data_IF_014899864252
#
_entry.id   IF_014899864252
#
_cell.length_a   1.000
_cell.length_b   1.000
_cell.length_c   1.000
_cell.angle_alpha   90.00
_cell.angle_beta   90.00
_cell.angle_gamma   90.00
#
_symmetry.space_group_name_H-M   'P 1'
#
loop_
_entity.id
_entity.type
_entity.pdbx_description
1 polymer ?
#
# COMPACT_ATOMS: atom_id res chain seq x y z
N UNK A 1 -23.22 -48.18 -33.95
CA UNK A 1 -24.10 -46.58 -33.69
C UNK A 1 -24.14 -46.41 -32.13
N UNK A 2 -24.76 -47.40 -31.59
CA UNK A 2 -25.04 -47.32 -30.36
C UNK A 2 -23.81 -46.46 -29.35
N UNK A 3 -22.66 -46.66 -29.64
CA UNK A 3 -21.25 -46.14 -28.61
C UNK A 3 -20.98 -44.96 -28.63
N UNK A 4 -21.64 -43.86 -29.68
CA UNK A 4 -21.61 -42.85 -30.59
C UNK A 4 -22.32 -41.87 -29.04
N UNK A 5 -23.72 -42.49 -29.81
CA UNK A 5 -24.63 -41.62 -28.88
C UNK A 5 -24.26 -41.63 -27.39
N UNK A 6 -24.26 -42.96 -26.19
CA UNK A 6 -23.10 -43.03 -25.14
C UNK A 6 -22.79 -42.08 -24.92
N UNK A 7 -21.53 -42.24 -25.77
CA UNK A 7 -20.46 -41.14 -25.52
C UNK A 7 -20.77 -39.22 -25.66
N UNK A 8 -21.66 -39.43 -26.55
CA UNK A 8 -22.16 -38.17 -26.47
C UNK A 8 -22.92 -37.95 -25.58
N UNK A 9 -23.75 -38.37 -24.89
CA UNK A 9 -24.58 -38.03 -23.67
C UNK A 9 -23.68 -38.13 -22.20
N UNK A 10 -22.88 -38.44 -22.59
CA UNK A 10 -22.02 -38.79 -21.51
C UNK A 10 -21.19 -37.44 -21.41
N UNK A 11 -20.67 -36.95 -22.34
CA UNK A 11 -20.27 -35.86 -22.46
C UNK A 11 -21.04 -34.48 -21.96
N UNK A 12 -22.46 -34.68 -22.77
CA UNK A 12 -23.26 -33.36 -22.70
C UNK A 12 -24.08 -33.31 -20.51
N UNK A 13 -23.82 -34.52 -20.28
CA UNK A 13 -23.79 -34.62 -19.19
C UNK A 13 -22.51 -34.03 -18.46
N UNK A 14 -21.11 -34.10 -18.26
CA UNK A 14 -20.10 -33.44 -17.71
C UNK A 14 -19.63 -32.27 -18.42
N UNK A 15 -20.25 -32.15 -19.08
CA UNK A 15 -20.19 -30.04 -19.72
C UNK A 15 -21.57 -29.85 -18.41
N UNK A 16 -22.70 -30.03 -18.22
CA UNK A 16 -23.48 -29.68 -17.65
C UNK A 16 -23.06 -29.34 -15.96
N UNK A 17 -23.12 -30.40 -15.71
CA UNK A 17 -22.10 -30.23 -14.30
C UNK A 17 -20.60 -29.51 -14.33
N UNK A 18 -19.83 -29.46 -15.26
CA UNK A 18 -18.71 -28.74 -15.32
C UNK A 18 -19.81 -26.90 -15.00
N UNK A 19 -20.38 -27.07 -16.00
CA UNK A 19 -21.25 -25.33 -15.78
C UNK A 19 -21.95 -25.38 -15.10
N UNK A 20 -22.82 -25.94 -14.19
CA UNK A 20 -23.30 -25.67 -12.85
C UNK A 20 -22.20 -25.42 -11.74
N UNK A 21 -21.41 -26.28 -11.81
CA UNK A 21 -19.87 -26.25 -11.09
C UNK A 21 -19.41 -24.57 -11.26
N UNK A 22 -19.54 -24.30 -12.36
CA UNK A 22 -18.43 -22.76 -12.70
C UNK A 22 -19.41 -21.99 -12.12
N UNK A 23 -20.74 -22.01 -13.04
CA UNK A 23 -21.86 -20.88 -12.05
C UNK A 23 -21.48 -20.87 -10.11
N UNK A 24 -21.59 -21.67 -9.85
CA UNK A 24 -22.15 -21.94 -8.07
C UNK A 24 -20.52 -21.10 -7.69
N UNK A 25 -19.31 -21.50 -8.25
CA UNK A 25 -17.94 -20.91 -7.79
C UNK A 25 -18.09 -19.22 -8.39
N UNK A 26 -18.09 -18.99 -9.82
CA UNK A 26 -18.15 -17.40 -9.98
C UNK A 26 -19.43 -17.06 -8.95
N UNK A 27 -20.94 -17.39 -8.99
CA UNK A 27 -21.80 -16.47 -8.01
C UNK A 27 -20.90 -16.35 -6.38
N UNK A 28 -19.94 -17.16 -5.50
CA UNK A 28 -19.35 -17.54 -4.81
C UNK A 28 -18.48 -16.24 -4.58
N UNK A 29 -17.11 -16.43 -5.72
CA UNK A 29 -16.32 -15.58 -5.86
C UNK A 29 -16.64 -13.80 -6.11
N UNK A 30 -17.53 -13.89 -7.07
CA UNK A 30 -17.59 -12.12 -7.91
C UNK A 30 -18.18 -11.38 -6.27
N UNK A 31 -19.18 -11.80 -5.26
CA UNK A 31 -19.04 -10.30 -4.85
C UNK A 31 -17.91 -10.24 -3.44
N UNK A 32 -17.16 -11.28 -3.32
CA UNK A 32 -16.27 -10.85 -2.79
C UNK A 32 -15.00 -10.29 -2.92
N UNK A 33 -14.98 -10.50 -4.60
CA UNK A 33 -13.61 -9.69 -4.95
C UNK A 33 -14.40 -8.66 -5.57
N UNK A 34 -15.84 -8.31 -5.90
CA UNK A 34 -16.06 -6.77 -5.61
C UNK A 34 -16.01 -5.86 -4.45
N UNK A 35 -15.93 -6.50 -3.12
CA UNK A 35 -15.99 -5.97 -2.46
C UNK A 35 -14.80 -5.36 -1.91
N UNK A 36 -13.60 -6.63 -2.03
CA UNK A 36 -12.25 -6.27 -1.98
C UNK A 36 -11.53 -5.11 -3.27
N UNK A 37 -12.12 -5.51 -4.32
CA UNK A 37 -12.19 -3.78 -5.29
C UNK A 37 -12.50 -2.61 -4.20
N UNK A 38 -13.53 -2.31 -4.10
CA UNK A 38 -14.25 -1.51 -3.35
C UNK A 38 -13.21 -1.03 -1.83
N UNK A 39 -13.00 -1.92 -1.24
CA UNK A 39 -12.39 -1.97 0.02
C UNK A 39 -10.52 -1.07 0.04
N UNK A 40 -10.17 -1.82 -1.66
CA UNK A 40 -8.64 -1.46 -2.25
C UNK A 40 -8.73 -0.14 -2.55
N UNK A 41 -10.07 0.39 -3.35
CA UNK A 41 -10.14 1.24 -3.92
C UNK A 41 -10.39 2.66 -2.68
N UNK A 42 -10.80 2.34 -1.84
CA UNK A 42 -11.23 3.27 -0.43
C UNK A 42 -9.74 3.26 0.19
N UNK A 43 -9.39 2.71 0.36
CA UNK A 43 -8.13 2.23 1.10
C UNK A 43 -6.78 3.24 0.33
N UNK A 44 -7.09 3.00 -0.86
CA UNK A 44 -6.27 4.08 -2.18
C UNK A 44 -6.64 5.90 -1.79
N UNK A 45 -7.68 5.92 -1.66
CA UNK A 45 -8.38 7.65 -1.35
C UNK A 45 -7.66 7.81 -0.35
N UNK A 46 -8.21 6.96 1.08
CA UNK A 46 -7.72 7.15 2.25
C UNK A 46 -6.51 7.45 2.36
N UNK A 47 -5.66 7.04 2.30
CA UNK A 47 -4.17 6.72 2.21
C UNK A 47 -3.68 8.34 1.12
N UNK A 48 -4.45 8.83 0.11
CA UNK A 48 -4.16 9.74 -0.58
C UNK A 48 -4.77 11.11 0.09
N UNK A 49 -5.78 11.04 0.98
CA UNK A 49 -6.12 12.18 1.78
C UNK A 49 -5.67 12.11 2.93
N UNK A 50 -4.19 11.02 3.67
CA UNK A 50 -3.31 10.97 4.26
C UNK A 50 -2.59 11.74 4.42
N UNK A 51 -1.86 11.90 2.90
CA UNK A 51 -0.78 12.15 2.39
C UNK A 51 -0.90 13.72 2.25
N UNK A 52 -2.24 14.50 1.56
CA UNK A 52 -2.18 15.77 1.83
C UNK A 52 -1.89 16.64 3.03
N UNK A 53 -2.33 15.81 4.46
CA UNK A 53 -2.23 16.33 5.66
C UNK A 53 -0.67 15.70 6.22
N UNK A 54 0.47 15.95 5.02
CA UNK A 54 1.74 15.58 5.68
C UNK A 54 2.23 16.63 5.96
N UNK A 55 1.82 17.78 5.49
CA UNK A 55 2.69 19.14 5.13
C UNK A 55 2.28 20.03 5.91
N UNK A 56 0.95 19.73 6.90
CA UNK A 56 0.49 21.00 7.87
C UNK A 56 1.08 20.55 9.17
N UNK A 57 1.78 21.71 9.94
CA UNK A 57 2.33 21.24 11.04
C UNK A 57 1.67 20.49 12.29
N UNK A 58 0.42 20.46 12.10
CA UNK A 58 -0.39 19.69 13.25
C UNK A 58 -0.61 18.45 13.58
N UNK A 59 0.14 17.49 12.87
CA UNK A 59 -0.27 16.55 12.85
C UNK A 59 0.88 15.27 13.80
N UNK A 60 0.51 15.25 14.77
CA UNK A 60 0.71 13.74 15.71
C UNK A 60 -0.10 13.00 15.31
N UNK A 61 -1.73 12.98 14.76
CA UNK A 61 -2.60 12.77 15.27
C UNK A 61 -2.53 11.74 14.01
N UNK A 62 -2.09 11.75 12.63
CA UNK A 62 -1.98 10.93 11.63
C UNK A 62 -1.23 9.68 11.52
N UNK A 63 -0.76 9.09 12.45
CA UNK A 63 0.48 8.31 12.79
C UNK A 63 -0.53 7.12 13.58
N UNK A 64 -1.35 7.48 14.33
CA UNK A 64 -2.65 5.94 14.50
C UNK A 64 -3.50 5.68 13.29
N UNK A 65 -3.63 7.11 12.42
CA UNK A 65 -4.75 6.88 11.14
C UNK A 65 -3.35 5.73 10.34
N UNK A 66 -2.20 6.06 10.02
CA UNK A 66 -1.61 5.27 9.11
C UNK A 66 -1.21 3.91 9.78
N UNK A 67 -0.98 3.78 11.13
CA UNK A 67 -1.26 2.36 10.96
C UNK A 67 -2.45 1.20 11.03
N UNK A 68 -3.44 2.46 11.48
CA UNK A 68 -4.91 1.64 10.72
C UNK A 68 -4.94 1.35 9.34
N UNK A 69 -4.06 2.41 8.15
CA UNK A 69 -4.31 2.27 7.16
C UNK A 69 -3.48 1.12 6.80
N UNK A 70 -2.10 0.81 7.06
CA UNK A 70 -1.76 -0.21 7.64
C UNK A 70 -1.95 -2.26 7.62
N UNK A 71 -3.17 -1.70 8.74
CA UNK A 71 -3.29 -2.76 9.26
C UNK A 71 -4.37 -3.54 8.21
N UNK A 72 -5.42 -2.61 7.95
CA UNK A 72 -6.59 -2.71 6.54
C UNK A 72 -5.72 -3.29 5.25
N UNK A 73 -4.71 -2.48 5.17
CA UNK A 73 -4.39 -3.73 3.76
C UNK A 73 -3.61 -4.79 4.24
N UNK A 74 -3.36 -5.01 5.16
CA UNK A 74 -2.54 -6.53 5.63
C UNK A 74 -3.62 -7.80 5.80
N UNK A 75 -5.18 -7.12 6.36
CA UNK A 75 -6.18 -8.05 6.74
C UNK A 75 -6.79 -8.16 5.70
N UNK A 76 -6.72 -7.26 4.11
CA UNK A 76 -7.09 -7.53 2.97
C UNK A 76 -6.14 -8.40 2.11
N UNK A 77 -5.03 -8.63 2.25
CA UNK A 77 -3.75 -9.18 1.63
C UNK A 77 -4.47 -11.07 2.58
N UNK A 78 -4.41 -10.88 3.60
CA UNK A 78 -4.92 -11.82 4.12
C UNK A 78 -6.16 -12.57 3.97
N UNK A 79 -7.53 -11.93 3.77
CA UNK A 79 -8.72 -12.29 3.15
C UNK A 79 -8.46 -12.78 1.78
N UNK A 80 -7.79 -12.37 0.91
CA UNK A 80 -7.31 -12.61 -0.37
C UNK A 80 -7.11 -14.06 -0.37
N UNK A 81 -5.56 -14.00 0.39
CA UNK A 81 -4.61 -15.19 0.47
C UNK A 81 -5.47 -16.33 1.12
N UNK A 82 -6.23 -16.39 2.18
CA UNK A 82 -6.92 -17.49 2.85
C UNK A 82 -8.71 -17.72 2.07
N UNK A 83 -8.92 -16.74 1.78
CA UNK A 83 -10.54 -16.69 1.27
C UNK A 83 -10.27 -16.96 -0.43
N UNK A 84 -9.32 -15.99 -1.16
CA UNK A 84 -10.50 -16.69 -2.59
C UNK A 84 -9.22 -16.73 -3.48
N UNK A 85 -7.83 -17.03 -3.27
CA UNK A 85 -6.98 -17.36 -4.53
C UNK A 85 -7.14 -18.76 -4.49
N UNK A 86 -7.23 -19.57 -3.76
CA UNK A 86 -7.74 -20.93 -4.17
C UNK A 86 -8.99 -21.36 -4.56
N UNK A 87 -9.94 -20.91 -4.70
CA UNK A 87 -11.13 -20.79 -5.38
C UNK A 87 -11.27 -20.02 -6.45
N UNK A 88 -10.60 -19.03 -6.99
CA UNK A 88 -10.12 -18.78 -8.28
C UNK A 88 -9.20 -19.22 -9.16
N UNK A 89 -7.92 -20.02 -8.57
CA UNK A 89 -7.39 -21.23 -9.07
C UNK A 89 -7.95 -22.09 -9.87
N UNK A 90 -9.47 -22.76 -8.61
CA UNK A 90 -10.10 -23.50 -8.95
C UNK A 90 -11.13 -23.06 -10.82
N UNK A 91 -11.27 -22.05 -10.45
CA UNK A 91 -12.26 -21.06 -11.33
C UNK A 91 -11.38 -21.56 -12.54
N UNK A 92 -10.35 -20.95 -12.83
CA UNK A 92 -9.45 -21.33 -13.77
C UNK A 92 -9.32 -22.41 -14.31
N UNK A 93 -9.01 -23.46 -13.27
CA UNK A 93 -8.73 -24.74 -13.72
C UNK A 93 -10.03 -25.06 -14.81
N UNK A 94 -11.24 -24.88 -14.25
CA UNK A 94 -12.54 -25.29 -14.53
C UNK A 94 -13.05 -24.86 -15.52
N UNK A 95 -12.82 -23.15 -15.75
CA UNK A 95 -13.08 -22.71 -16.82
C UNK A 95 -12.28 -23.46 -18.17
N UNK A 96 -11.05 -23.37 -17.98
CA UNK A 96 -10.27 -23.96 -18.68
C UNK A 96 -10.66 -24.94 -19.24
N UNK A 97 -11.00 -26.36 -18.61
CA UNK A 97 -11.44 -27.27 -18.89
C UNK A 97 -12.82 -27.47 -19.40
N UNK A 98 -13.68 -26.75 -19.26
CA UNK A 98 -14.84 -26.70 -19.90
C UNK A 98 -14.91 -25.42 -20.98
N UNK A 99 -13.55 -25.21 -21.57
CA UNK A 99 -13.23 -24.41 -22.89
C UNK A 99 -12.23 -25.89 -23.80
N UNK A 100 -11.96 -26.85 -23.28
CA UNK A 100 -11.82 -28.13 -23.63
C UNK A 100 -12.74 -28.90 -24.20
N UNK A 101 -13.99 -29.24 -23.19
CA UNK A 101 -15.09 -29.64 -23.43
C UNK A 101 -15.84 -29.22 -24.49
N UNK A 102 -16.16 -27.60 -24.35
CA UNK A 102 -17.09 -26.76 -25.29
C UNK A 102 -16.10 -25.65 -25.62
N UNK A 103 -16.07 -25.45 -27.05
CA UNK A 103 -15.42 -24.15 -26.91
C UNK A 103 -16.09 -23.01 -26.95
N UNK A 104 -15.04 -22.06 -25.93
CA UNK A 104 -16.04 -20.92 -25.46
C UNK A 104 -16.67 -20.12 -26.06
N UNK A 105 -16.67 -20.13 -27.74
CA UNK A 105 -17.57 -18.88 -28.07
C UNK A 105 -18.66 -19.73 -28.29
N UNK A 106 -19.60 -20.48 -27.48
CA UNK A 106 -20.47 -21.08 -27.45
C UNK A 106 -21.14 -21.29 -26.61
N UNK A 107 -19.99 -21.04 -25.19
CA UNK A 107 -20.53 -21.08 -23.65
C UNK A 107 -20.70 -19.52 -22.85
N UNK A 108 -21.56 -19.06 -22.68
CA UNK A 108 -21.85 -17.66 -21.74
C UNK A 108 -21.15 -17.92 -20.46
N UNK A 109 -21.03 -19.26 -19.80
CA UNK A 109 -20.44 -19.13 -18.78
C UNK A 109 -18.89 -19.11 -18.80
N UNK A 110 -18.56 -19.29 -19.92
CA UNK A 110 -16.86 -19.04 -19.89
C UNK A 110 -16.30 -18.07 -20.23
N UNK A 111 -17.40 -17.25 -20.66
CA UNK A 111 -17.41 -15.32 -20.60
C UNK A 111 -17.21 -14.78 -19.55
N UNK A 112 -18.12 -14.96 -18.74
CA UNK A 112 -18.73 -14.42 -16.84
C UNK A 112 -17.21 -14.87 -16.36
N UNK A 113 -16.91 -16.23 -16.52
CA UNK A 113 -15.64 -16.93 -15.72
C UNK A 113 -14.52 -16.40 -15.80
N UNK A 114 -14.23 -15.75 -17.60
CA UNK A 114 -13.09 -15.33 -18.21
C UNK A 114 -13.03 -13.29 -17.48
N UNK A 115 -14.08 -12.54 -17.48
CA UNK A 115 -14.78 -11.69 -16.94
C UNK A 115 -14.50 -11.27 -15.31
N UNK A 116 -14.68 -12.78 -14.46
CA UNK A 116 -14.15 -12.98 -12.97
C UNK A 116 -12.26 -13.00 -12.85
N UNK A 117 -11.61 -13.72 -13.45
CA UNK A 117 -10.36 -13.49 -13.65
C UNK A 117 -10.16 -12.51 -14.25
N UNK A 118 -10.29 -11.65 -15.02
CA UNK A 118 -9.91 -10.58 -15.19
C UNK A 118 -10.27 -9.39 -14.30
N UNK A 119 -11.03 -9.51 -13.36
CA UNK A 119 -11.53 -8.80 -12.11
C UNK A 119 -10.29 -9.11 -11.08
N UNK A 120 -10.03 -10.55 -10.78
CA UNK A 120 -9.13 -10.96 -9.81
C UNK A 120 -7.73 -10.62 -10.30
N UNK A 121 -6.79 -10.75 -11.46
CA UNK A 121 -6.24 -9.72 -11.93
C UNK A 121 -6.11 -8.20 -11.68
N UNK A 122 -6.75 -7.30 -12.09
CA UNK A 122 -7.14 -6.26 -11.70
C UNK A 122 -7.08 -5.86 -9.87
N UNK A 123 -7.94 -6.78 -9.66
CA UNK A 123 -7.35 -6.50 -8.02
C UNK A 123 -6.51 -7.13 -7.36
N UNK A 124 -5.56 -7.66 -8.01
CA UNK A 124 -4.14 -8.14 -7.51
C UNK A 124 -2.75 -6.83 -7.57
N UNK A 125 -3.16 -6.36 -8.65
CA UNK A 125 -2.57 -4.90 -9.12
C UNK A 125 -2.65 -4.14 -8.16
N UNK A 126 -4.28 -3.46 -8.32
CA UNK A 126 -4.78 -2.78 -7.31
C UNK A 126 -3.93 -2.85 -5.90
N UNK A 127 -4.00 -4.29 -5.20
CA UNK A 127 -3.66 -4.30 -4.12
C UNK A 127 -2.16 -3.97 -3.66
N UNK A 128 -1.07 -4.65 -4.69
CA UNK A 128 0.45 -4.21 -4.84
C UNK A 128 0.33 -2.95 -5.10
N UNK A 129 -0.28 -1.86 -5.99
CA UNK A 129 -0.05 -0.45 -5.82
C UNK A 129 -0.62 0.01 -4.58
N UNK A 130 -1.78 -0.17 -3.71
CA UNK A 130 -2.26 0.31 -2.76
C UNK A 130 -1.26 -0.07 -1.68
N UNK A 131 -0.33 -1.50 -1.78
CA UNK A 131 0.50 -1.56 -0.54
C UNK A 131 2.13 -0.41 -0.99
N UNK A 132 1.98 -0.15 -2.09
CA UNK A 132 3.35 0.21 -2.56
C UNK A 132 2.96 1.84 -1.88
N UNK A 133 1.56 2.60 -2.01
CA UNK A 133 1.51 4.06 -1.71
C UNK A 133 1.22 3.93 -0.30
N UNK A 134 0.11 2.56 0.56
CA UNK A 134 0.69 3.03 2.22
C UNK A 134 1.95 2.65 2.83
N UNK A 135 3.00 2.02 2.53
CA UNK A 135 4.30 1.97 2.28
C UNK A 135 4.80 2.96 2.69
N UNK A 136 4.78 3.87 1.49
CA UNK A 136 5.25 5.27 0.98
C UNK A 136 4.67 6.03 1.55
N UNK A 137 3.60 6.54 1.84
CA UNK A 137 2.93 7.06 2.85
C UNK A 137 3.60 7.61 4.37
N UNK A 138 3.99 5.80 4.51
CA UNK A 138 4.12 5.45 5.95
C UNK A 138 5.59 6.20 6.25
N UNK A 139 6.57 6.07 5.22
CA UNK A 139 7.84 6.81 5.29
C UNK A 139 8.01 8.15 4.77
N UNK A 140 7.14 8.68 4.18
CA UNK A 140 6.76 10.50 4.21
C UNK A 140 6.40 10.96 5.42
N UNK A 141 5.39 10.27 5.84
CA UNK A 141 5.28 10.91 7.54
C UNK A 141 6.24 10.90 8.20
N UNK A 142 6.96 9.72 8.09
CA UNK A 142 8.40 9.63 9.24
C UNK A 142 8.92 10.84 9.10
N UNK A 143 9.53 11.10 7.70
CA UNK A 143 10.59 12.26 7.09
C UNK A 143 9.76 13.39 7.74
N UNK A 144 8.49 13.62 7.63
CA UNK A 144 7.97 15.00 7.92
C UNK A 144 7.88 15.29 9.24
N UNK A 145 7.98 14.32 9.89
CA UNK A 145 8.30 13.94 11.76
C UNK A 145 9.16 14.51 11.81
N UNK A 146 10.44 13.84 11.52
CA UNK A 146 11.77 13.97 11.76
C UNK A 146 11.89 15.48 11.46
N UNK A 147 12.05 15.79 10.18
CA UNK A 147 11.76 16.96 9.68
C UNK A 147 11.92 18.33 10.74
N UNK A 148 10.61 17.93 11.23
CA UNK A 148 9.96 19.02 11.74
C UNK A 148 10.85 19.42 13.23
N UNK A 149 11.10 17.55 13.69
CA UNK A 149 11.65 17.44 15.36
C UNK A 149 13.26 18.18 14.67
N UNK A 150 13.91 17.99 13.58
CA UNK A 150 15.40 18.62 13.19
C UNK A 150 14.97 20.26 13.57
N UNK A 151 13.93 20.85 12.81
CA UNK A 151 14.00 22.30 12.78
C UNK A 151 13.85 22.97 14.17
N UNK A 152 12.35 22.03 15.13
CA UNK A 152 12.69 22.49 16.51
C UNK A 152 13.83 22.78 17.70
N UNK A 153 14.47 21.28 17.34
CA UNK A 153 15.84 21.27 17.98
C UNK A 153 17.21 22.10 17.22
N UNK A 154 16.60 22.53 16.37
CA UNK A 154 17.92 23.68 15.60
C UNK A 154 17.57 25.10 16.50
N UNK A 155 16.18 25.45 16.21
CA UNK A 155 15.68 26.67 16.97
C UNK A 155 16.27 26.93 18.23
N UNK A 156 15.41 25.58 19.26
CA UNK A 156 15.37 25.79 20.53
C UNK A 156 17.22 25.71 20.66
N UNK A 157 18.10 25.39 20.00
CA UNK A 157 19.43 25.15 20.22
C UNK A 157 20.13 26.30 20.01
N UNK A 158 19.64 27.49 18.99
CA UNK A 158 19.93 28.11 18.44
C UNK A 158 19.63 29.43 19.26
N UNK A 159 18.38 29.50 20.41
CA UNK A 159 17.98 30.18 21.00
C UNK A 159 19.09 30.11 22.85
N UNK A 160 19.27 28.94 22.90
CA UNK A 160 20.00 28.41 24.47
C UNK A 160 21.86 29.19 23.64
N UNK A 161 22.29 29.35 22.81
CA UNK A 161 23.40 29.79 22.24
C UNK A 161 22.94 31.55 22.36
N UNK A 162 22.56 32.02 21.55
CA UNK A 162 22.25 33.59 22.04
C UNK A 162 21.46 34.01 23.74
N UNK A 163 20.50 33.32 23.98
CA UNK A 163 20.32 33.45 25.21
C UNK A 163 21.60 34.04 26.62
N UNK A 164 22.47 33.15 26.21
CA UNK A 164 23.90 33.93 26.86
C UNK A 164 24.13 34.83 26.98
N UNK A 165 23.53 36.42 27.70
CA UNK A 165 23.99 37.63 27.70
C UNK A 165 25.80 37.74 28.07
N UNK A 166 26.07 38.57 27.21
CA UNK A 166 28.07 38.86 27.32
C UNK A 166 28.25 39.48 28.43
N UNK A 167 27.39 39.39 29.66
CA UNK A 167 27.55 40.11 30.99
C UNK A 167 27.22 38.55 32.70
N UNK A 168 26.81 37.87 32.12
CA UNK A 168 26.84 36.45 32.97
C UNK A 168 27.49 35.25 32.63
N UNK A 169 28.72 35.27 32.89
CA UNK A 169 29.90 34.14 32.58
C UNK A 169 28.83 33.32 31.63
N UNK A 170 29.75 33.66 30.24
CA UNK A 170 29.49 32.97 29.28
C UNK A 170 29.22 31.35 29.38
N UNK A 171 28.51 30.44 28.51
CA UNK A 171 28.92 29.06 28.43
C UNK A 171 30.47 28.29 29.00
N UNK A 172 30.12 27.76 30.15
CA UNK A 172 31.55 27.26 30.95
C UNK A 172 31.88 25.92 30.16
N UNK A 173 33.17 26.20 29.85
CA UNK A 173 34.15 25.04 29.03
C UNK A 173 33.57 23.46 28.74
N UNK A 174 33.37 22.93 30.27
CA UNK A 174 32.04 21.66 30.21
C UNK A 174 31.11 21.26 29.25
N UNK A 175 30.19 22.73 29.21
CA UNK A 175 28.81 23.10 28.89
C UNK A 175 28.98 23.19 27.43
N UNK A 176 30.18 24.01 27.18
CA UNK A 176 30.57 24.05 25.14
C UNK A 176 30.95 22.88 24.68
N UNK A 177 31.88 21.68 25.34
CA UNK A 177 31.97 20.28 24.92
C UNK A 177 30.76 19.58 24.91
N UNK A 178 30.01 19.62 25.85
CA UNK A 178 28.50 18.99 25.78
C UNK A 178 27.59 19.68 25.11
N UNK A 179 27.34 20.92 24.18
CA UNK A 179 26.54 21.47 23.31
C UNK A 179 27.74 21.17 21.43
N UNK A 180 28.74 21.13 21.70
CA UNK A 180 29.38 20.46 20.51
C UNK A 180 29.45 18.69 20.54
N UNK A 181 29.01 18.06 21.78
CA UNK A 181 28.52 16.80 21.11
C UNK A 181 27.23 16.53 20.90
N UNK A 182 26.84 17.07 21.39
CA UNK A 182 25.00 17.04 21.22
C UNK A 182 24.61 17.54 19.50
N UNK A 183 25.72 18.52 18.84
CA UNK A 183 25.83 19.23 17.35
C UNK A 183 26.26 17.70 16.55
N UNK A 184 27.33 16.79 17.10
CA UNK A 184 27.68 16.21 16.18
C UNK A 184 26.33 14.73 16.25
N UNK A 185 25.77 14.63 17.41
CA UNK A 185 24.86 14.17 17.58
C UNK A 185 23.90 13.97 16.14
N UNK A 186 23.36 15.13 16.56
CA UNK A 186 22.50 15.82 15.52
C UNK A 186 22.66 15.94 14.28
N UNK A 187 23.86 16.43 13.54
CA UNK A 187 24.56 15.59 12.19
C UNK A 187 24.47 14.44 12.05
N UNK A 188 24.11 13.64 12.32
CA UNK A 188 24.43 11.92 12.08
C UNK A 188 23.08 12.02 11.91
N UNK A 189 22.01 12.63 12.89
CA UNK A 189 20.47 12.31 12.49
C UNK A 189 19.88 12.77 11.36
N UNK A 190 20.70 14.22 11.03
CA UNK A 190 20.46 14.94 9.95
C UNK A 190 20.92 14.11 8.81
N UNK A 191 21.79 13.65 8.70
CA UNK A 191 22.69 13.05 7.43
C UNK A 191 21.26 12.16 6.88
N UNK A 192 21.00 10.77 7.94
CA UNK A 192 19.56 9.77 7.93
C UNK A 192 18.56 10.75 7.29
N UNK A 193 18.10 11.90 7.78
CA UNK A 193 16.93 12.57 7.52
C UNK A 193 17.31 12.78 5.83
N UNK A 194 18.38 13.72 5.36
CA UNK A 194 18.44 13.79 3.90
C UNK A 194 18.47 12.59 3.41
N UNK A 195 19.33 11.73 3.94
CA UNK A 195 19.22 10.05 2.97
C UNK A 195 17.58 9.76 2.33
N UNK A 196 16.82 9.71 3.37
CA UNK A 196 15.30 9.52 3.61
C UNK A 196 14.93 10.54 2.64
N UNK A 197 15.23 11.63 2.69
CA UNK A 197 14.43 12.76 2.03
C UNK A 197 14.66 11.96 0.51
N UNK A 198 16.43 11.80 0.43
CA UNK A 198 16.77 11.52 -1.31
C UNK A 198 16.14 10.57 -2.06
N UNK A 199 15.99 9.58 -0.81
CA UNK A 199 15.37 8.18 -1.33
C UNK A 199 13.29 8.78 -2.25
N UNK A 200 13.34 9.74 -1.13
CA UNK A 200 11.67 10.07 -1.22
C UNK A 200 11.63 10.57 -2.46
N UNK A 201 12.62 11.45 -3.18
CA UNK A 201 12.51 12.17 -3.72
C UNK A 201 12.87 11.61 -5.68
N UNK A 202 14.09 10.14 -5.51
CA UNK A 202 14.09 9.39 -5.90
C UNK A 202 12.80 8.12 -6.38
N UNK A 203 11.63 8.43 -5.97
CA UNK A 203 10.42 7.47 -6.35
C UNK A 203 9.75 8.60 -6.63
N UNK A 204 10.26 9.60 -7.27
CA UNK A 204 9.03 10.29 -8.07
C UNK A 204 7.71 11.05 -7.20
N UNK A 205 7.71 10.67 -6.03
CA UNK A 205 6.52 11.24 -5.02
C UNK A 205 5.75 12.60 -5.80
N UNK A 206 4.48 12.77 -5.35
CA UNK A 206 4.23 14.20 -5.79
C UNK A 206 4.59 15.40 -4.51
N UNK A 207 5.11 14.93 -3.88
CA UNK A 207 5.96 16.07 -2.31
C UNK A 207 7.08 16.15 -3.20
N UNK A 208 7.92 15.33 -3.79
CA UNK A 208 9.45 15.53 -3.98
C UNK A 208 9.83 16.61 -4.38
N UNK A 209 9.05 18.12 -4.94
CA UNK A 209 9.38 19.36 -4.83
C UNK A 209 9.35 19.58 -3.50
N UNK A 210 8.34 19.77 -2.52
CA UNK A 210 8.45 20.02 -1.86
C UNK A 210 9.34 19.55 -0.31
N UNK A 211 9.89 18.21 -0.41
CA UNK A 211 11.01 17.49 0.49
C UNK A 211 12.47 18.12 -0.02
N UNK A 212 12.18 18.41 -1.34
CA UNK A 212 13.41 19.21 -2.08
C UNK A 212 13.69 20.62 -1.06
N UNK A 213 12.68 21.29 -1.14
CA UNK A 213 12.37 22.53 -0.25
C UNK A 213 13.06 22.66 1.23
N UNK A 214 12.25 21.19 1.88
CA UNK A 214 12.74 21.33 3.30
C UNK A 214 13.82 20.59 3.53
N UNK A 215 14.14 20.00 2.62
CA UNK A 215 15.93 19.72 2.53
C UNK A 215 17.19 21.05 2.38
N UNK A 216 16.29 21.99 1.75
CA UNK A 216 17.18 23.15 1.63
C UNK A 216 17.26 24.25 2.95
N UNK A 217 16.20 23.86 3.46
CA UNK A 217 15.60 25.02 4.65
C UNK A 217 16.95 24.48 5.77
N UNK A 218 17.22 23.07 5.94
CA UNK A 218 17.71 22.37 7.20
C UNK A 218 18.87 22.82 6.96
#
# INVERSE_FOLDING_TARGET
>A
MLNSAVKERERVVEVAAETESLEHLVAEVSPRLEALCCEAKALAHDTAQAESGFTTVKSEKDLPGLQGLQSRQQEMERAVSEGLQGKLEELERKAFHLQELCPARLCPMSQEAQRTLRAWAGLQELLQETRARVEQAGRLRHFFRDYLAMISWTEDTRAQIFSESPGSHGLLEPQCEELERKIEGKLKEFEKLAAAGQQLVAEEHNLSAMIQERLEEL
#
